data_IF_190667513777
#
_entry.id   IF_190667513777
#
_cell.length_a   1.000
_cell.length_b   1.000
_cell.length_c   1.000
_cell.angle_alpha   90.00
_cell.angle_beta   90.00
_cell.angle_gamma   90.00
#
_symmetry.space_group_name_H-M   'P 1'
#
loop_
_entity.id
_entity.type
_entity.pdbx_description
1 polymer ?
#
# COMPACT_ATOMS: atom_id res chain seq x y z
N UNK A 1 7.50 -26.61 -13.39
CA UNK A 1 6.35 -27.35 -12.60
C UNK A 1 5.36 -25.88 -12.67
N UNK A 2 5.36 -25.09 -12.26
CA UNK A 2 4.18 -24.09 -12.37
C UNK A 2 4.06 -23.74 -13.74
N UNK A 3 4.79 -23.60 -14.71
CA UNK A 3 4.03 -22.57 -15.84
C UNK A 3 3.97 -23.80 -16.78
N UNK A 4 4.25 -25.30 -16.70
CA UNK A 4 3.66 -26.45 -17.17
C UNK A 4 2.16 -26.40 -16.64
N UNK A 5 1.73 -26.57 -15.32
CA UNK A 5 0.65 -26.92 -15.12
C UNK A 5 -0.47 -25.13 -15.61
N UNK A 6 -0.14 -24.21 -15.43
CA UNK A 6 -0.50 -23.27 -16.56
C UNK A 6 -1.07 -23.65 -18.06
N UNK A 7 0.53 -23.96 -18.87
CA UNK A 7 0.60 -24.14 -20.31
C UNK A 7 -0.85 -25.35 -20.68
N UNK A 8 -0.85 -26.00 -19.78
CA UNK A 8 -2.25 -27.08 -19.98
C UNK A 8 -3.69 -26.36 -19.91
N UNK A 9 -3.91 -25.17 -19.23
CA UNK A 9 -5.30 -24.74 -19.57
C UNK A 9 -5.64 -24.75 -20.57
N UNK A 10 -7.00 -24.50 -21.00
CA UNK A 10 -7.99 -24.75 -22.34
C UNK A 10 -8.45 -23.23 -22.01
N UNK A 11 -7.60 -22.36 -22.69
CA UNK A 11 -7.92 -20.37 -22.60
C UNK A 11 -7.38 -20.19 -23.38
N UNK A 12 -8.49 -19.05 -24.68
CA UNK A 12 -7.87 -18.40 -25.69
C UNK A 12 -6.87 -17.42 -24.72
N UNK A 13 -6.98 -17.12 -23.73
CA UNK A 13 -6.95 -15.61 -22.59
C UNK A 13 -6.27 -15.95 -21.19
N UNK A 14 -5.23 -15.81 -21.05
CA UNK A 14 -4.51 -16.30 -19.73
C UNK A 14 -4.37 -14.49 -19.30
N UNK A 15 -4.58 -13.95 -18.08
CA UNK A 15 -4.30 -13.17 -17.24
C UNK A 15 -3.21 -13.50 -16.04
N UNK A 16 -1.58 -12.87 -15.80
CA UNK A 16 -1.37 -13.10 -15.04
C UNK A 16 -1.02 -11.78 -14.10
N UNK A 17 -1.46 -12.06 -12.92
CA UNK A 17 -1.17 -11.18 -11.73
C UNK A 17 0.06 -11.92 -10.88
N UNK A 18 0.99 -11.14 -10.91
CA UNK A 18 2.39 -11.73 -10.50
C UNK A 18 2.98 -10.52 -10.09
N UNK A 19 3.76 -10.43 -8.55
CA UNK A 19 4.57 -9.34 -8.53
C UNK A 19 5.70 -9.30 -9.33
N UNK A 20 6.43 -10.65 -9.87
CA UNK A 20 7.60 -10.71 -10.65
C UNK A 20 7.58 -12.03 -11.52
N UNK A 21 7.98 -11.94 -12.91
CA UNK A 21 8.01 -12.81 -13.33
C UNK A 21 9.30 -12.98 -14.13
N UNK A 22 10.26 -13.82 -14.85
CA UNK A 22 11.39 -14.26 -15.59
C UNK A 22 10.74 -14.14 -16.95
N UNK A 23 11.68 -13.66 -18.71
CA UNK A 23 11.80 -13.44 -19.53
C UNK A 23 11.34 -15.26 -19.85
N UNK A 24 12.23 -16.39 -18.94
CA UNK A 24 12.22 -17.68 -19.43
C UNK A 24 10.82 -18.25 -19.11
N UNK A 25 10.44 -18.23 -17.66
CA UNK A 25 9.16 -18.67 -17.67
C UNK A 25 8.03 -17.89 -18.17
N UNK A 26 8.23 -16.61 -18.61
CA UNK A 26 6.63 -16.47 -19.63
C UNK A 26 6.70 -16.90 -20.89
N UNK A 27 8.06 -16.85 -21.69
CA UNK A 27 8.52 -17.01 -23.11
C UNK A 27 8.05 -19.03 -22.80
N UNK A 28 8.01 -19.36 -21.63
CA UNK A 28 7.29 -20.95 -21.88
C UNK A 28 5.78 -20.95 -22.62
N UNK A 29 5.22 -19.54 -21.55
CA UNK A 29 3.46 -19.54 -21.51
C UNK A 29 3.33 -18.49 -23.14
N UNK A 30 4.24 -18.19 -23.42
CA UNK A 30 4.32 -17.87 -25.17
C UNK A 30 3.45 -18.25 -25.98
N UNK A 31 2.48 -18.14 -26.81
CA UNK A 31 2.23 -19.45 -27.87
C UNK A 31 1.85 -20.26 -27.76
N UNK A 32 1.09 -20.34 -26.03
CA UNK A 32 0.10 -21.40 -25.76
C UNK A 32 -1.09 -20.87 -25.52
N UNK A 33 -1.61 -19.74 -25.23
CA UNK A 33 -2.54 -18.78 -25.02
C UNK A 33 -2.13 -17.80 -26.66
N UNK A 34 -3.28 -17.74 -27.06
CA UNK A 34 -4.12 -16.52 -28.13
C UNK A 34 -3.74 -15.41 -27.68
N UNK A 35 -3.99 -14.78 -26.55
CA UNK A 35 -3.66 -13.21 -26.17
C UNK A 35 -2.82 -14.04 -24.16
N UNK A 36 -1.46 -13.62 -23.84
CA UNK A 36 -0.77 -13.11 -22.62
C UNK A 36 -0.91 -11.67 -21.94
N UNK A 37 -1.58 -11.78 -21.14
CA UNK A 37 -2.25 -10.58 -20.31
C UNK A 37 -0.74 -10.40 -19.37
N UNK A 38 -0.09 -9.64 -18.64
CA UNK A 38 0.58 -9.75 -17.87
C UNK A 38 0.21 -7.76 -16.41
N UNK A 39 -0.05 -8.54 -15.51
CA UNK A 39 -0.95 -7.57 -14.30
C UNK A 39 0.01 -7.18 -13.57
N UNK A 40 0.73 -5.53 -13.35
CA UNK A 40 1.73 -5.40 -12.27
C UNK A 40 2.82 -5.97 -12.11
N UNK A 41 3.67 -6.80 -13.33
CA UNK A 41 4.82 -7.54 -13.11
C UNK A 41 5.85 -6.42 -13.05
N UNK A 42 7.05 -6.18 -12.30
CA UNK A 42 7.93 -6.04 -11.86
C UNK A 42 8.82 -6.73 -12.11
N UNK A 43 9.26 -8.03 -13.09
CA UNK A 43 10.15 -8.71 -13.20
C UNK A 43 10.41 -8.29 -15.35
N UNK A 44 11.27 -9.11 -15.64
CA UNK A 44 11.89 -8.89 -16.85
C UNK A 44 10.83 -9.70 -17.65
N UNK A 45 10.11 -10.95 -17.47
CA UNK A 45 8.74 -11.23 -17.88
C UNK A 45 7.86 -10.53 -18.85
N UNK A 46 7.56 -9.58 -17.66
CA UNK A 46 6.27 -8.69 -18.24
C UNK A 46 6.58 -8.51 -19.98
N UNK A 47 7.86 -8.13 -20.39
CA UNK A 47 8.64 -7.69 -21.48
C UNK A 47 8.04 -8.45 -22.16
N UNK A 48 7.92 -10.15 -22.50
CA UNK A 48 7.61 -11.57 -23.44
C UNK A 48 5.92 -11.09 -23.61
N UNK A 49 4.85 -10.40 -22.67
CA UNK A 49 3.42 -10.77 -22.67
C UNK A 49 2.80 -9.98 -23.58
N UNK A 50 1.99 -10.27 -24.55
CA UNK A 50 1.35 -9.41 -25.32
C UNK A 50 0.58 -7.76 -24.86
N UNK A 51 -0.17 -8.03 -23.85
CA UNK A 51 -0.54 -6.96 -23.17
C UNK A 51 -0.23 -6.99 -21.76
N UNK A 52 0.46 -5.76 -21.32
CA UNK A 52 0.81 -5.65 -19.69
C UNK A 52 -0.10 -4.40 -19.71
N UNK A 53 -0.59 -4.56 -18.74
CA UNK A 53 -0.95 -3.42 -17.31
C UNK A 53 -0.32 -3.28 -16.53
N UNK A 54 -0.22 -2.32 -15.74
CA UNK A 54 0.82 -2.08 -14.28
C UNK A 54 0.95 -0.38 -14.10
N UNK A 55 -0.10 -0.42 -12.94
CA UNK A 55 -0.48 0.91 -12.25
C UNK A 55 0.57 1.70 -11.56
N UNK A 56 1.54 0.65 -10.94
CA UNK A 56 2.58 0.48 -10.17
C UNK A 56 4.06 1.30 -10.48
N UNK A 57 3.86 1.09 -11.69
CA UNK A 57 5.56 1.11 -12.65
C UNK A 57 5.19 2.89 -13.29
N UNK A 58 5.69 3.43 -13.51
CA UNK A 58 5.91 5.05 -14.04
C UNK A 58 7.18 5.04 -15.42
N UNK A 59 8.19 4.37 -15.10
CA UNK A 59 9.36 4.70 -15.72
C UNK A 59 9.41 4.22 -16.94
N UNK A 60 8.63 3.47 -17.30
CA UNK A 60 8.62 2.42 -18.34
C UNK A 60 7.87 3.23 -19.93
N UNK A 61 8.88 3.14 -21.16
CA UNK A 61 8.41 3.60 -22.36
C UNK A 61 7.23 3.71 -22.41
N UNK A 62 6.26 4.09 -22.93
CA UNK A 62 4.87 4.06 -23.70
C UNK A 62 5.22 3.35 -24.90
N UNK A 63 4.53 1.72 -25.20
CA UNK A 63 4.69 1.00 -26.30
C UNK A 63 3.35 0.42 -26.94
N UNK A 64 2.69 0.08 -27.55
CA UNK A 64 1.74 -0.22 -28.19
C UNK A 64 1.24 -1.35 -27.27
N UNK A 65 0.54 -1.90 -26.50
CA UNK A 65 -0.34 -2.77 -25.86
C UNK A 65 0.62 -2.87 -24.39
N UNK A 66 0.59 -1.40 -24.08
CA UNK A 66 1.84 -1.33 -22.92
C UNK A 66 0.90 -0.24 -21.94
N UNK A 67 -0.07 -0.71 -20.83
CA UNK A 67 -1.18 0.39 -19.90
C UNK A 67 0.02 0.17 -18.94
N UNK A 68 0.53 1.66 -19.00
CA UNK A 68 1.77 2.05 -17.64
C UNK A 68 0.99 3.09 -16.74
N UNK A 69 1.37 3.07 -15.46
CA UNK A 69 0.91 3.85 -14.63
C UNK A 69 -0.10 4.28 -13.79
N UNK A 70 -0.47 5.24 -12.89
CA UNK A 70 -1.33 5.14 -12.01
C UNK A 70 -3.05 5.52 -12.09
N UNK A 71 -3.22 5.78 -13.85
CA UNK A 71 -4.44 6.02 -14.31
C UNK A 71 -4.85 4.28 -14.90
N UNK A 72 -4.20 3.52 -14.78
CA UNK A 72 -4.62 1.51 -14.66
C UNK A 72 -4.51 1.07 -13.60
N UNK A 73 -4.11 1.94 -11.96
CA UNK A 73 -4.28 1.05 -10.88
C UNK A 73 -5.58 0.69 -10.87
N UNK A 74 -5.77 -0.67 -10.45
CA UNK A 74 -6.72 -1.35 -10.10
C UNK A 74 -7.15 -1.60 -8.72
N UNK A 75 -8.22 -0.51 -7.99
CA UNK A 75 -8.37 -0.47 -6.59
C UNK A 75 -9.72 -0.97 -6.09
N UNK A 76 -10.15 -1.39 -5.01
CA UNK A 76 -11.56 -1.17 -4.47
C UNK A 76 -12.37 0.08 -4.31
N UNK A 77 -13.33 -0.01 -5.30
CA UNK A 77 -13.82 1.35 -5.83
C UNK A 77 -15.14 1.60 -4.66
N UNK A 78 -15.73 0.71 -4.23
CA UNK A 78 -16.79 0.34 -3.35
C UNK A 78 -16.90 1.59 -1.95
N UNK A 79 -15.91 1.88 -1.46
CA UNK A 79 -15.76 2.92 -0.36
C UNK A 79 -14.73 3.55 -0.44
N UNK A 80 -14.94 4.36 -1.66
CA UNK A 80 -14.55 5.97 -2.34
C UNK A 80 -15.50 6.76 -1.89
N UNK A 81 -16.58 6.70 -1.92
CA UNK A 81 -17.81 7.91 -1.50
C UNK A 81 -18.01 7.75 -0.18
N UNK A 82 -17.12 6.92 0.90
CA UNK A 82 -17.30 7.08 2.06
C UNK A 82 -17.03 9.04 2.44
N UNK A 83 -17.45 9.74 2.90
CA UNK A 83 -17.27 11.16 3.84
C UNK A 83 -15.87 11.13 4.00
N UNK A 84 -14.53 11.88 3.41
CA UNK A 84 -13.36 11.74 4.53
C UNK A 84 -14.28 12.83 5.39
N UNK A 85 -13.40 12.40 6.44
CA UNK A 85 -13.63 13.26 7.63
C UNK A 85 -12.29 14.44 7.65
N UNK A 86 -12.08 15.99 6.97
CA UNK A 86 -11.60 16.77 7.04
C UNK A 86 -10.99 17.40 8.53
N UNK A 87 -10.82 16.12 9.42
CA UNK A 87 -10.89 16.69 10.36
C UNK A 87 -9.48 17.51 10.94
N UNK A 88 -9.70 18.84 11.41
CA UNK A 88 -8.12 19.59 12.01
C UNK A 88 -7.33 18.81 12.83
N UNK A 89 -8.18 17.80 13.90
CA UNK A 89 -7.29 17.02 14.63
C UNK A 89 -7.17 15.88 14.28
N UNK A 90 -6.15 14.69 14.77
CA UNK A 90 -6.32 13.45 13.82
C UNK A 90 -6.67 13.04 15.46
N UNK A 91 -7.86 12.48 14.84
CA UNK A 91 -8.64 11.24 15.89
C UNK A 91 -8.51 9.99 16.01
N UNK A 92 -8.03 9.40 14.36
CA UNK A 92 -8.09 7.75 13.75
C UNK A 92 -6.69 7.95 13.21
N UNK A 93 -5.60 6.90 13.07
CA UNK A 93 -4.89 6.38 12.68
C UNK A 93 -5.10 4.60 12.40
N UNK A 94 -4.78 4.42 11.10
CA UNK A 94 -4.26 3.60 10.80
C UNK A 94 -3.23 2.69 10.42
N UNK A 95 -2.21 1.69 10.92
CA UNK A 95 -1.54 1.31 11.23
C UNK A 95 -1.41 -0.08 9.77
N UNK A 96 -0.84 -0.65 8.76
CA UNK A 96 -0.46 -1.69 8.04
C UNK A 96 0.22 -1.93 7.15
N UNK A 97 1.31 -2.74 7.40
CA UNK A 97 2.53 -3.65 6.82
C UNK A 97 1.86 -4.41 5.87
N UNK A 98 0.84 -4.71 5.48
CA UNK A 98 0.24 -5.87 4.57
C UNK A 98 -0.03 -7.24 4.82
N UNK A 99 -0.01 -8.12 4.59
CA UNK A 99 -0.57 -9.40 4.96
C UNK A 99 0.58 -10.12 5.57
N UNK A 100 1.94 -9.64 5.44
CA UNK A 100 2.98 -10.23 6.36
C UNK A 100 4.07 -9.38 6.41
N UNK A 101 4.69 -8.48 8.13
CA UNK A 101 5.05 -7.67 8.22
C UNK A 101 6.63 -8.06 8.41
N UNK A 102 7.42 -8.73 7.41
CA UNK A 102 8.96 -9.14 7.31
C UNK A 102 9.98 -8.12 7.91
N UNK A 103 9.66 -7.46 7.86
CA UNK A 103 10.75 -6.60 8.53
C UNK A 103 10.57 -5.58 10.35
N UNK A 104 8.76 -6.39 10.37
CA UNK A 104 8.74 -6.05 12.10
C UNK A 104 8.50 -4.64 11.98
N UNK A 105 7.81 -3.96 11.05
CA UNK A 105 7.62 -2.50 11.26
C UNK A 105 6.03 -2.09 12.18
N UNK A 106 5.35 -3.18 12.40
CA UNK A 106 4.85 -2.93 13.53
C UNK A 106 5.25 -2.89 15.12
N UNK A 107 5.94 -3.85 15.22
CA UNK A 107 7.34 -3.53 16.41
C UNK A 107 7.89 -2.34 16.44
N UNK A 108 8.45 -2.12 15.41
CA UNK A 108 8.98 -1.02 15.08
C UNK A 108 8.11 0.25 15.74
N UNK A 109 7.09 0.26 15.08
CA UNK A 109 6.06 2.16 15.47
C UNK A 109 5.58 1.50 16.61
N UNK A 110 4.94 0.27 17.35
CA UNK A 110 4.83 0.31 18.95
C UNK A 110 6.03 0.98 19.96
N UNK A 111 6.81 0.06 19.20
CA UNK A 111 8.25 0.73 20.41
C UNK A 111 8.62 2.18 20.18
N UNK A 112 8.20 2.73 18.83
CA UNK A 112 8.55 4.52 18.69
C UNK A 112 7.07 4.89 19.38
N UNK A 113 6.07 4.17 19.95
CA UNK A 113 5.48 5.19 20.46
C UNK A 113 5.68 5.00 22.51
N UNK A 114 6.33 4.35 22.84
CA UNK A 114 6.72 4.34 24.18
C UNK A 114 7.98 5.47 24.16
N UNK A 115 8.09 6.34 23.54
CA UNK A 115 9.31 7.30 23.28
C UNK A 115 8.63 8.67 24.05
N UNK A 116 9.10 8.95 24.94
CA UNK A 116 8.50 9.98 25.57
C UNK A 116 7.84 11.26 24.94
N UNK A 117 9.08 11.72 23.96
CA UNK A 117 8.67 12.86 22.97
C UNK A 117 7.53 12.44 21.59
N UNK A 118 7.09 11.53 21.88
CA UNK A 118 5.90 11.25 20.78
C UNK A 118 4.61 11.36 21.48
N UNK A 119 3.50 12.77 20.71
CA UNK A 119 2.99 13.37 21.21
C UNK A 119 1.92 13.16 20.74
N UNK A 120 1.41 11.89 21.47
CA UNK A 120 0.26 11.31 21.41
C UNK A 120 -1.11 12.31 22.24
N UNK A 121 -2.22 12.52 21.32
CA UNK A 121 -3.58 13.58 22.16
C UNK A 121 -4.01 12.30 22.74
N UNK A 122 -4.61 12.61 23.89
CA UNK A 122 -5.81 11.98 24.29
C UNK A 122 -6.89 11.99 23.34
N UNK A 123 -7.20 10.40 23.53
CA UNK A 123 -8.58 9.93 22.47
C UNK A 123 -7.95 9.59 21.25
N UNK A 124 -6.80 9.70 20.94
CA UNK A 124 -5.81 9.28 19.56
C UNK A 124 -7.14 8.11 19.71
N UNK A 125 -7.75 7.25 18.42
CA UNK A 125 -7.41 5.60 17.98
C UNK A 125 -6.80 5.28 16.92
N UNK A 126 -5.95 4.01 17.39
CA UNK A 126 -5.18 3.19 16.53
C UNK A 126 -5.16 2.41 16.25
N UNK A 127 -5.73 1.95 14.92
CA UNK A 127 -6.10 0.59 14.34
C UNK A 127 -5.11 0.37 13.36
N UNK A 128 -4.36 -0.70 14.44
CA UNK A 128 -2.85 -1.68 14.06
C UNK A 128 -3.52 -2.80 13.12
N UNK A 129 -3.64 -2.88 12.04
CA UNK A 129 -4.64 -3.85 10.81
C UNK A 129 -3.20 -4.76 10.61
N UNK A 130 -3.02 -6.16 10.75
CA UNK A 130 -2.29 -6.94 10.31
C UNK A 130 -2.66 -8.30 9.76
N UNK A 131 -2.19 -8.83 9.05
CA UNK A 131 -2.21 -10.06 8.23
C UNK A 131 -2.04 -11.41 9.33
N UNK A 132 -0.91 -12.17 8.71
CA UNK A 132 -0.60 -13.85 8.56
C UNK A 132 0.47 -13.14 9.93
N UNK A 133 0.53 -13.36 11.13
CA UNK A 133 0.79 -13.24 12.14
C UNK A 133 0.80 -14.69 13.37
N UNK A 134 2.26 -14.85 13.83
CA UNK A 134 2.25 -16.07 15.08
C UNK A 134 2.13 -15.30 16.58
N UNK A 135 1.42 -16.32 16.79
CA UNK A 135 1.28 -16.78 18.76
C UNK A 135 2.40 -15.38 19.55
N UNK A 136 3.50 -15.91 19.30
CA UNK A 136 4.23 -14.88 20.03
C UNK A 136 4.98 -14.03 19.71
N UNK A 137 4.50 -13.13 18.45
CA UNK A 137 4.47 -12.21 18.20
C UNK A 137 3.43 -11.30 18.59
N UNK A 138 2.08 -11.61 18.47
CA UNK A 138 0.80 -11.14 18.83
C UNK A 138 1.04 -11.15 20.83
N UNK A 139 1.09 -11.92 21.28
CA UNK A 139 1.51 -11.45 22.70
C UNK A 139 2.46 -10.63 23.29
N UNK A 140 3.86 -10.55 22.28
CA UNK A 140 4.64 -9.55 22.71
C UNK A 140 3.97 -8.24 22.08
N UNK A 141 3.62 -7.94 21.47
CA UNK A 141 2.44 -6.34 20.89
C UNK A 141 1.97 -6.38 21.59
N UNK A 142 0.63 -7.39 22.55
CA UNK A 142 -0.31 -7.06 23.68
C UNK A 142 0.48 -6.51 24.61
N UNK A 143 2.09 -6.61 25.57
CA UNK A 143 2.54 -6.18 25.99
C UNK A 143 3.50 -4.83 26.04
N UNK A 144 3.19 -4.45 25.03
CA UNK A 144 3.90 -2.96 24.32
C UNK A 144 2.44 -2.27 24.53
N UNK A 145 1.29 -2.82 24.23
CA UNK A 145 0.49 -2.17 24.10
C UNK A 145 0.25 -1.88 25.11
N UNK A 146 -0.41 -2.33 26.22
CA UNK A 146 -0.66 -2.32 27.62
C UNK A 146 0.65 -1.34 27.91
N UNK A 147 2.06 -1.65 28.26
CA UNK A 147 3.15 -0.13 28.48
C UNK A 147 2.66 0.92 27.80
N UNK A 148 2.39 0.73 26.29
CA UNK A 148 1.88 2.16 25.86
C UNK A 148 0.43 2.87 26.45
N UNK A 149 -0.28 1.91 27.02
CA UNK A 149 -1.61 2.34 27.31
C UNK A 149 -1.47 3.35 28.60
N UNK A 150 -0.16 2.62 29.54
CA UNK A 150 -0.33 3.07 30.75
C UNK A 150 0.28 4.56 30.82
N UNK A 151 0.84 4.64 29.66
CA UNK A 151 1.23 6.28 29.94
C UNK A 151 0.67 7.27 29.18
N UNK A 152 -0.46 6.86 28.14
CA UNK A 152 -1.41 7.50 27.13
C UNK A 152 -2.55 6.83 26.87
N UNK A 153 -3.51 7.81 27.54
CA UNK A 153 -5.21 8.04 27.24
C UNK A 153 -5.40 8.33 25.87
N UNK A 154 -5.11 6.85 25.09
CA UNK A 154 -5.17 6.49 23.95
C UNK A 154 -6.29 5.20 23.79
N UNK A 155 -6.37 4.92 22.50
CA UNK A 155 -7.15 3.35 22.66
C UNK A 155 -6.04 2.63 21.11
N UNK A 156 -5.60 1.65 21.14
CA UNK A 156 -5.00 0.92 20.30
C UNK A 156 -5.54 -0.50 19.93
N UNK A 157 -6.45 -1.04 18.79
CA UNK A 157 -6.75 -2.38 18.33
C UNK A 157 -6.01 -2.86 17.87
N UNK A 158 -5.44 -3.91 18.20
CA UNK A 158 -4.73 -5.16 17.37
C UNK A 158 -5.87 -6.21 16.37
N UNK A 159 -6.35 -5.85 15.26
CA UNK A 159 -6.94 -6.35 14.15
C UNK A 159 -6.43 -7.13 13.35
N UNK A 160 -6.83 -8.38 12.95
CA UNK A 160 -5.81 -9.90 12.45
C UNK A 160 -7.28 -9.83 11.09
N UNK A 161 -6.51 -9.76 10.04
CA UNK A 161 -7.60 -9.84 9.09
C UNK A 161 -8.93 -9.44 9.18
N UNK A 162 -8.97 -7.85 9.39
CA UNK A 162 -10.42 -7.63 9.78
C UNK A 162 -11.55 -7.51 8.75
N UNK A 163 -12.31 -8.02 8.39
CA UNK A 163 -13.14 -7.68 6.86
C UNK A 163 -13.48 -6.42 6.83
N UNK A 164 -13.38 -5.46 7.67
CA UNK A 164 -14.16 -4.20 7.60
C UNK A 164 -12.71 -2.98 7.25
N UNK A 165 -11.46 -3.77 7.01
CA UNK A 165 -10.37 -2.95 6.20
C UNK A 165 -10.67 -1.84 5.71
N UNK A 166 -11.14 -1.66 4.44
CA UNK A 166 -11.40 -0.35 3.81
C UNK A 166 -12.02 0.20 4.58
N UNK A 167 -13.57 0.01 4.75
CA UNK A 167 -14.13 1.16 6.24
C UNK A 167 -13.09 1.75 6.86
N UNK A 168 -12.82 1.08 7.81
CA UNK A 168 -11.23 1.30 8.75
C UNK A 168 -10.30 2.22 7.81
N UNK A 169 -9.94 1.87 6.89
CA UNK A 169 -9.02 2.79 6.25
C UNK A 169 -9.54 4.54 5.77
N UNK A 170 -10.83 4.12 5.61
CA UNK A 170 -11.21 5.52 4.82
C UNK A 170 -11.94 6.63 5.91
N UNK A 171 -12.02 5.97 7.59
CA UNK A 171 -12.36 7.04 8.14
C UNK A 171 -10.94 7.36 8.69
N UNK A 172 -9.58 6.66 8.50
CA UNK A 172 -8.44 7.40 9.04
C UNK A 172 -8.08 8.92 8.99
N UNK A 173 -7.58 9.59 9.98
CA UNK A 173 -7.16 11.11 9.17
C UNK A 173 -6.05 11.32 8.84
N UNK A 174 -5.28 10.03 9.18
CA UNK A 174 -3.61 9.48 8.96
C UNK A 174 -3.64 8.26 8.85
N UNK A 175 -2.33 8.06 7.75
CA UNK A 175 -2.43 6.18 7.94
C UNK A 175 -0.20 6.02 7.56
N UNK A 176 -0.23 4.90 8.52
CA UNK A 176 1.17 4.13 8.17
C UNK A 176 1.36 3.41 8.01
N UNK A 177 2.14 3.00 6.93
CA UNK A 177 1.34 1.94 5.31
C UNK A 177 2.93 1.66 5.00
N UNK A 178 3.21 -0.38 4.77
CA UNK A 178 4.24 -0.54 3.46
C UNK A 178 3.53 0.21 2.51
N UNK A 179 4.87 0.14 1.16
CA UNK A 179 4.79 0.69 -0.24
C UNK A 179 4.16 -0.42 -1.13
N UNK A 180 3.40 -1.55 -0.74
CA UNK A 180 2.74 -2.20 -1.31
C UNK A 180 1.25 -1.64 -2.03
N UNK A 181 0.22 -2.64 -2.13
CA UNK A 181 -1.11 -2.06 -2.83
C UNK A 181 -1.58 -1.36 -1.36
N UNK A 182 -1.39 -1.28 -0.38
CA UNK A 182 -1.85 -0.43 0.46
C UNK A 182 -1.81 1.01 0.91
N UNK A 183 -0.37 1.43 0.10
CA UNK A 183 -0.33 2.91 -0.04
C UNK A 183 -1.07 3.62 -1.10
N UNK A 184 -1.46 2.67 -1.80
CA UNK A 184 -2.35 3.43 -3.70
C UNK A 184 -4.06 2.76 -2.79
N UNK A 185 -4.31 2.25 -1.76
CA UNK A 185 -5.66 2.15 -1.43
C UNK A 185 -5.85 3.54 -0.63
N UNK A 186 -4.79 3.95 0.20
CA UNK A 186 -5.13 5.14 0.91
C UNK A 186 -4.88 6.41 0.36
N UNK A 187 -3.70 6.15 -0.06
CA UNK A 187 -3.73 7.82 -1.24
C UNK A 187 -5.04 8.68 -1.80
N UNK A 188 -5.45 7.03 -2.55
CA UNK A 188 -6.69 7.52 -3.62
C UNK A 188 -7.90 7.85 -2.92
N UNK A 189 -7.95 7.54 -1.84
CA UNK A 189 -8.89 8.45 -0.61
C UNK A 189 -8.47 9.30 -0.39
N UNK A 190 -7.05 10.24 -0.77
CA UNK A 190 -6.68 11.20 -0.14
C UNK A 190 -6.41 11.21 1.22
N UNK A 191 -6.07 10.36 1.93
CA UNK A 191 -5.79 10.12 3.14
C UNK A 191 -3.98 10.61 3.19
N UNK A 192 -3.65 11.17 3.96
CA UNK A 192 -2.33 11.53 4.56
C UNK A 192 -1.28 10.30 4.98
N UNK A 193 -0.07 10.31 4.03
CA UNK A 193 0.32 8.66 4.29
C UNK A 193 1.83 9.46 4.99
N UNK A 194 2.43 8.54 6.13
CA UNK A 194 3.73 7.51 6.28
C UNK A 194 4.37 6.66 5.58
N UNK A 195 5.11 6.28 4.85
CA UNK A 195 5.55 5.21 4.22
C UNK A 195 6.24 4.44 4.54
N UNK A 196 6.81 3.06 5.11
CA UNK A 196 7.82 2.91 5.53
C UNK A 196 7.86 1.35 4.69
N UNK A 197 9.08 1.04 4.22
CA UNK A 197 9.26 0.20 3.04
C UNK A 197 9.86 -1.13 3.70
N UNK A 198 9.18 -2.88 3.34
CA UNK A 198 9.20 -3.52 3.82
C UNK A 198 10.42 -4.47 2.63
N UNK A 199 10.31 -3.57 1.12
CA UNK A 199 11.45 -4.44 0.33
C UNK A 199 12.03 -2.96 -0.37
N UNK A 200 13.38 -3.53 -1.21
CA UNK A 200 13.86 -2.68 -2.00
C UNK A 200 12.85 -1.88 -3.20
N UNK A 201 11.85 -2.47 -3.84
CA UNK A 201 10.93 -2.45 -4.87
C UNK A 201 9.90 -0.87 -4.00
N UNK A 202 9.23 -1.68 -2.67
CA UNK A 202 8.04 -0.90 -2.37
C UNK A 202 9.40 0.74 -1.87
N UNK A 203 10.86 1.09 -1.78
CA UNK A 203 11.20 2.18 -1.17
C UNK A 203 11.53 2.54 -2.85
N UNK A 204 11.87 2.08 -3.72
CA UNK A 204 11.62 2.88 -5.41
C UNK A 204 9.66 3.24 -5.17
N UNK A 205 8.90 2.50 -5.10
CA UNK A 205 7.82 3.26 -5.07
C UNK A 205 7.15 4.55 -4.06
N UNK A 206 7.67 4.23 -2.70
CA UNK A 206 7.56 5.41 -1.99
C UNK A 206 8.42 6.77 -2.33
N UNK A 207 9.37 6.76 -2.82
CA UNK A 207 10.48 7.55 -3.25
C UNK A 207 9.83 8.62 -4.15
N UNK A 208 8.87 7.41 -5.05
CA UNK A 208 8.17 8.16 -6.34
C UNK A 208 7.12 8.85 -6.30
N UNK A 209 6.29 8.26 -4.72
CA UNK A 209 5.16 8.95 -4.55
C UNK A 209 5.60 10.45 -3.45
N UNK A 210 7.16 10.33 -2.95
CA UNK A 210 7.41 11.36 -1.88
C UNK A 210 7.60 12.69 -2.87
N UNK A 211 8.40 12.17 -4.17
CA UNK A 211 8.24 13.05 -4.67
C UNK A 211 7.56 14.01 -5.61
N UNK A 212 6.50 13.49 -5.53
CA UNK A 212 5.17 13.63 -5.79
C UNK A 212 4.65 14.39 -4.85
N UNK A 213 4.86 14.91 -3.61
CA UNK A 213 4.11 15.21 -2.59
C UNK A 213 2.82 14.80 -2.01
N UNK A 214 2.86 13.46 -1.85
CA UNK A 214 1.89 12.22 -1.83
C UNK A 214 1.88 11.64 -0.76
N UNK A 215 3.00 11.39 -0.43
CA UNK A 215 3.37 11.26 1.40
C UNK A 215 4.49 11.19 1.45
N UNK A 216 4.46 10.96 2.70
CA UNK A 216 6.16 11.14 3.69
C UNK A 216 6.69 10.00 3.79
N UNK A 217 7.90 9.94 3.54
CA UNK A 217 8.84 8.55 4.35
C UNK A 217 9.31 8.67 5.28
N UNK A 218 9.04 7.47 5.86
CA UNK A 218 9.42 7.42 7.52
C UNK A 218 10.41 6.79 7.86
N UNK A 219 11.13 6.64 6.69
CA UNK A 219 13.00 6.10 6.80
C UNK A 219 14.02 6.63 5.88
N UNK A 220 14.93 6.63 6.64
CA UNK A 220 16.32 6.74 5.43
C UNK A 220 16.77 5.97 4.90
N UNK A 221 15.79 5.85 3.81
CA UNK A 221 16.04 4.76 2.53
C UNK A 221 15.64 3.34 3.09
N UNK A 222 16.55 2.35 3.17
CA UNK A 222 16.05 1.03 3.89
C UNK A 222 16.15 1.28 5.87
N UNK A 223 16.86 2.24 5.98
CA UNK A 223 17.38 2.39 7.12
C UNK A 223 16.51 2.76 7.93
N UNK A 224 15.93 1.99 9.34
CA UNK A 224 15.03 2.38 10.30
C UNK A 224 15.19 3.62 11.39
N UNK A 225 15.01 4.68 11.01
CA UNK A 225 15.40 5.68 12.01
C UNK A 225 14.18 6.19 13.13
N UNK A 226 14.47 6.34 14.62
CA UNK A 226 13.23 6.11 15.78
C UNK A 226 13.37 7.17 15.68
N UNK A 227 14.05 8.11 16.00
CA UNK A 227 13.69 9.67 16.27
C UNK A 227 13.27 10.31 15.34
N UNK A 228 13.53 10.48 14.07
CA UNK A 228 13.30 11.07 12.77
C UNK A 228 11.78 10.56 12.55
N UNK A 229 11.43 9.39 13.00
CA UNK A 229 9.96 8.64 12.37
C UNK A 229 8.67 9.70 13.79
N UNK A 230 9.79 9.39 14.90
CA UNK A 230 8.95 10.02 15.99
C UNK A 230 8.50 11.18 15.69
N UNK A 231 9.77 12.47 15.22
CA UNK A 231 9.67 13.56 14.73
C UNK A 231 8.57 13.98 13.51
N UNK A 232 8.06 13.33 12.67
CA UNK A 232 7.28 13.07 11.57
C UNK A 232 6.01 12.47 12.24
N UNK A 233 5.78 11.10 12.92
CA UNK A 233 4.48 11.48 13.71
C UNK A 233 4.07 12.35 13.79
N UNK A 234 4.89 12.93 14.97
CA UNK A 234 4.25 14.45 15.60
C UNK A 234 4.21 15.59 14.80
N UNK A 235 4.43 15.85 13.44
CA UNK A 235 4.63 16.97 12.70
C UNK A 235 3.16 16.19 11.60
N UNK A 236 2.97 15.21 11.44
CA UNK A 236 1.49 14.79 10.77
C UNK A 236 0.66 15.00 11.85
N UNK A 237 0.88 14.48 13.10
CA UNK A 237 -0.34 14.75 14.18
C UNK A 237 -0.55 16.25 14.26
N UNK A 238 0.51 17.34 14.22
CA UNK A 238 -0.16 18.39 14.41
C UNK A 238 -0.08 19.38 13.80
N UNK A 239 0.59 19.37 12.59
CA UNK A 239 -0.12 19.99 11.14
C UNK A 239 -1.04 19.85 10.27
N UNK A 240 -1.75 20.47 10.53
CA UNK A 240 -2.86 20.37 9.58
C UNK A 240 -3.02 20.73 8.42
N UNK A 241 -1.97 22.01 8.13
CA UNK A 241 -1.29 22.11 6.26
C UNK A 241 -0.73 20.94 5.72
N UNK A 242 0.10 20.57 6.18
CA UNK A 242 0.96 18.93 5.87
C UNK A 242 -0.30 18.39 5.37
N UNK A 243 -0.89 17.59 6.24
CA UNK A 243 -1.76 16.62 5.73
C UNK A 243 -2.66 16.63 5.04
N UNK A 244 -3.26 18.40 4.64
CA UNK A 244 -3.78 19.34 3.25
C UNK A 244 -3.24 18.96 2.18
N UNK A 245 -2.17 19.17 2.16
CA UNK A 245 -1.00 19.54 1.14
C UNK A 245 -1.16 18.35 0.38
N UNK A 246 -0.69 16.94 1.12
CA UNK A 246 -0.18 15.71 0.91
C UNK A 246 -2.13 15.06 0.11
N UNK A 247 -3.12 15.51 0.89
CA UNK A 247 -4.30 14.82 0.48
C UNK A 247 -5.09 15.59 -0.83
N UNK A 248 -4.78 16.75 -0.37
CA UNK A 248 -4.78 17.56 -2.23
C UNK A 248 -3.74 16.85 -3.31
N UNK A 249 -2.70 16.41 -2.95
CA UNK A 249 -1.72 16.32 -4.54
C UNK A 249 -2.09 14.99 -4.42
N UNK A 250 -2.54 13.85 -3.38
CA UNK A 250 -3.48 12.61 -3.84
C UNK A 250 -4.81 12.40 -4.37
N UNK A 251 -5.49 13.45 -4.18
CA UNK A 251 -6.48 13.26 -5.24
C UNK A 251 -6.02 14.20 -6.71
N UNK A 252 -5.36 14.83 -7.46
CA UNK A 252 -4.58 15.40 -8.03
C UNK A 252 -3.92 14.12 -8.94
N UNK A 253 -3.39 13.18 -8.36
CA UNK A 253 -3.20 11.84 -8.86
C UNK A 253 -3.96 10.58 -9.45
N UNK A 254 -4.82 10.44 -8.63
CA UNK A 254 -6.07 9.37 -8.72
C UNK A 254 -7.40 9.74 -9.02
N UNK A 255 -7.68 9.71 -10.73
CA UNK A 255 -9.04 10.21 -11.02
C UNK A 255 -10.15 8.79 -11.02
N UNK A 256 -9.81 7.91 -9.72
CA UNK A 256 -10.67 6.78 -9.90
C UNK A 256 -11.47 6.00 -10.87
N UNK A 257 -10.86 6.19 -12.05
CA UNK A 257 -11.10 5.26 -13.30
C UNK A 257 -10.19 4.32 -13.52
N UNK A 258 -9.16 3.90 -12.74
CA UNK A 258 -8.13 2.69 -13.09
C UNK A 258 -8.60 1.31 -13.16
N UNK A 259 -9.74 0.66 -12.67
CA UNK A 259 -10.65 -0.51 -12.54
C UNK A 259 -11.49 -0.36 -13.98
N UNK A 260 -11.81 0.86 -14.05
CA UNK A 260 -12.80 0.74 -15.03
C UNK A 260 -12.06 0.92 -16.54
N UNK A 261 -11.08 1.51 -16.53
CA UNK A 261 -9.96 1.23 -18.05
C UNK A 261 -9.13 -0.31 -17.73
N UNK A 262 -8.87 -0.98 -17.35
CA UNK A 262 -8.58 -1.99 -16.89
C UNK A 262 -9.62 -3.31 -17.24
N UNK A 263 -10.65 -3.01 -16.97
CA UNK A 263 -11.88 -4.06 -17.21
C UNK A 263 -12.32 -3.40 -18.95
N UNK A 264 -12.09 -2.11 -19.52
CA UNK A 264 -12.14 -1.90 -20.72
C UNK A 264 -11.12 -2.48 -21.75
N UNK A 265 -9.74 -2.33 -20.88
CA UNK A 265 -8.67 -3.20 -22.17
C UNK A 265 -9.02 -4.60 -22.00
N UNK A 266 -9.27 -5.54 -20.80
CA UNK A 266 -9.50 -6.90 -21.05
C UNK A 266 -10.98 -7.04 -21.72
N UNK A 267 -11.42 -6.46 -21.77
CA UNK A 267 -12.89 -6.77 -22.18
C UNK A 267 -13.25 -6.61 -24.16
N UNK A 268 -11.99 -6.12 -24.60
CA UNK A 268 -11.85 -5.67 -25.99
C UNK A 268 -11.09 -6.73 -26.48
N UNK A 269 -10.98 -7.98 -25.55
CA UNK A 269 -9.89 -9.23 -26.15
C UNK A 269 -10.61 -10.25 -26.27
N UNK A 270 -11.95 -10.30 -26.36
CA UNK A 270 -13.16 -11.37 -26.34
C UNK A 270 -13.79 -10.23 -27.34
#
# INVERSE_FOLDING_TARGET
>A
KEADSISKLKSDIIVLDRLSTTGNWMSHLKGKFKTLVSMDDIGSGAATADIVINGILHDLPSKKNRYIGYKYLFLENKYFSLKKNNNKKVNNIVVSFGGYDKRNLATFFLKSLLNKNCLLKKNLNIDLLVGEIDHKTINSWKMLIKNILADHKIKINLLIFPLDYFKRLSRADLAIVSGGLTVFDTISRGIPVIGLPQYKHQLKTLINLERKNVIKLGSLGMKLDKENFINLINKMITSLEERVFLSKNSKKLFDKKGSERVLNILSSLF
#
